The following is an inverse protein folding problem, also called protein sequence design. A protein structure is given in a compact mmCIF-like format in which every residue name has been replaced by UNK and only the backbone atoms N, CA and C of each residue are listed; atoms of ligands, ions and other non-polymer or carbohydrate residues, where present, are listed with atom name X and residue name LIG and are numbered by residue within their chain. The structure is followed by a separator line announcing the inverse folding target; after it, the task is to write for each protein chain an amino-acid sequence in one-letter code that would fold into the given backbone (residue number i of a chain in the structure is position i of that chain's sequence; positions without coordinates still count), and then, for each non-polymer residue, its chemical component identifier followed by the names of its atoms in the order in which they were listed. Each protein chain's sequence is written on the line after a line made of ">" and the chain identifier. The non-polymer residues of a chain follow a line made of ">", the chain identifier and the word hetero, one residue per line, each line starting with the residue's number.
data_IF_970195141243
#
_entry.id   IF_970195141243
#
_cell.length_a   1.000
_cell.length_b   1.000
_cell.length_c   1.000
_cell.angle_alpha   90.00
_cell.angle_beta   90.00
_cell.angle_gamma   90.00
#
_symmetry.space_group_name_H-M   'P 1'
#
loop_
_entity.id
_entity.type
_entity.pdbx_description
1 polymer ?
#
# COMPACT_ATOMS: atom_id res chain seq x y z
N UNK A 1 15.97 -10.82 43.50
CA UNK A 1 15.93 -10.33 42.25
C UNK A 1 14.84 -9.74 41.84
N UNK A 2 14.90 -8.84 41.59
CA UNK A 2 13.52 -8.33 41.36
C UNK A 2 13.01 -8.64 40.02
N UNK A 3 12.00 -8.81 39.75
CA UNK A 3 11.08 -8.96 38.63
C UNK A 3 10.53 -7.92 37.76
N UNK A 4 11.13 -7.12 36.75
CA UNK A 4 10.74 -6.19 36.18
C UNK A 4 9.30 -6.53 35.39
N UNK A 5 8.60 -6.24 35.99
CA UNK A 5 6.51 -6.42 35.51
C UNK A 5 6.91 -5.57 34.02
N UNK A 6 7.15 -6.29 33.05
CA UNK A 6 6.76 -5.19 31.75
C UNK A 6 5.16 -4.94 32.10
N UNK A 7 4.58 -3.97 31.97
CA UNK A 7 3.13 -3.91 31.69
C UNK A 7 2.87 -4.11 30.00
N UNK A 8 2.70 -5.82 29.88
CA UNK A 8 1.97 -5.97 28.63
C UNK A 8 0.56 -5.05 28.55
N UNK A 9 0.58 -4.14 27.31
CA UNK A 9 -0.79 -3.17 27.23
C UNK A 9 -1.28 -3.85 26.22
N UNK A 10 -0.96 -4.99 25.81
CA UNK A 10 -1.09 -5.37 24.39
C UNK A 10 -2.28 -6.80 24.79
N UNK A 11 -3.67 -6.86 24.05
CA UNK A 11 -4.46 -7.76 24.02
C UNK A 11 -4.13 -8.81 23.44
N UNK A 12 -3.98 -9.95 24.00
CA UNK A 12 -3.23 -10.86 23.54
C UNK A 12 -4.48 -11.63 22.07
N UNK A 13 -3.62 -11.23 20.70
CA UNK A 13 -4.28 -11.46 19.63
C UNK A 13 -4.72 -12.78 19.36
N UNK A 14 -6.03 -12.51 19.30
CA UNK A 14 -6.92 -14.01 19.08
C UNK A 14 -6.08 -14.76 18.02
N UNK A 15 -5.69 -15.84 18.01
CA UNK A 15 -5.17 -16.83 16.56
C UNK A 15 -6.14 -17.49 15.85
N UNK A 16 -7.06 -16.83 15.06
CA UNK A 16 -8.58 -16.99 14.75
C UNK A 16 -8.67 -16.50 13.02
N UNK A 17 -7.09 -16.19 12.55
CA UNK A 17 -7.20 -15.98 10.81
C UNK A 17 -7.00 -17.62 10.52
N UNK A 18 -8.04 -17.40 9.21
CA UNK A 18 -7.58 -17.98 8.29
C UNK A 18 -7.15 -17.97 7.11
N UNK A 19 -6.52 -19.26 5.97
CA UNK A 19 -5.55 -19.01 5.32
C UNK A 19 -6.28 -17.44 4.34
N UNK A 20 -7.26 -17.60 3.91
CA UNK A 20 -7.58 -16.86 3.11
C UNK A 20 -7.58 -15.85 3.94
N UNK A 21 -8.03 -14.78 5.14
CA UNK A 21 -8.18 -13.78 5.48
C UNK A 21 -6.58 -13.28 5.67
N UNK A 22 -5.82 -14.25 6.20
CA UNK A 22 -4.02 -13.65 5.95
C UNK A 22 -3.43 -13.73 4.20
N UNK A 23 -4.25 -14.19 3.46
CA UNK A 23 -3.86 -13.93 2.19
C UNK A 23 -4.71 -12.17 2.08
N UNK A 24 -6.07 -12.02 2.02
CA UNK A 24 -6.82 -10.85 1.95
C UNK A 24 -5.77 -9.84 2.67
N UNK A 25 -5.91 -10.18 3.76
CA UNK A 25 -4.83 -9.10 4.73
C UNK A 25 -3.98 -8.55 3.89
N UNK A 26 -2.74 -9.94 3.58
CA UNK A 26 -1.70 -9.51 2.73
C UNK A 26 -1.92 -8.51 1.36
N UNK A 27 -2.79 -9.15 0.45
CA UNK A 27 -3.14 -8.43 -0.48
C UNK A 27 -3.73 -7.17 0.05
N UNK A 28 -4.05 -6.34 0.95
CA UNK A 28 -4.97 -5.14 1.23
C UNK A 28 -3.53 -4.19 1.39
N UNK A 29 -2.63 -4.91 2.23
CA UNK A 29 -0.87 -4.74 2.77
C UNK A 29 -0.36 -3.70 1.31
N UNK A 30 -0.58 -4.99 0.21
CA UNK A 30 0.88 -5.00 -0.62
C UNK A 30 -0.22 -4.16 -1.78
N UNK A 31 -1.51 -4.59 -2.25
CA UNK A 31 -2.31 -3.87 -3.41
C UNK A 31 -2.60 -2.45 -2.48
N UNK A 32 -2.42 -1.88 -1.69
CA UNK A 32 -2.71 -0.43 -1.40
C UNK A 32 -2.03 0.33 -2.81
N UNK A 33 -1.98 1.46 -2.60
CA UNK A 33 -1.66 2.68 -3.11
C UNK A 33 -0.39 2.95 -3.95
N UNK A 34 0.65 2.11 -3.63
CA UNK A 34 1.29 1.81 -4.53
C UNK A 34 1.14 0.99 -5.78
N UNK A 35 0.09 0.75 -6.22
CA UNK A 35 0.16 -0.05 -7.45
C UNK A 35 0.14 1.49 -8.49
N UNK A 36 -1.10 2.52 -7.79
CA UNK A 36 -1.27 3.48 -8.90
C UNK A 36 -0.29 4.24 -9.58
N UNK A 37 1.33 4.23 -8.68
CA UNK A 37 2.04 4.54 -9.33
C UNK A 37 3.13 3.97 -9.42
N UNK A 38 2.62 2.66 -10.29
CA UNK A 38 3.89 1.60 -10.82
C UNK A 38 3.65 2.28 -12.40
N UNK A 39 2.97 2.41 -13.21
CA UNK A 39 2.99 3.42 -14.75
C UNK A 39 4.01 4.44 -14.23
N UNK A 40 4.03 5.36 -13.50
CA UNK A 40 5.19 6.16 -12.98
C UNK A 40 6.34 5.83 -12.52
N UNK A 41 6.28 5.11 -11.78
CA UNK A 41 7.90 4.46 -12.21
C UNK A 41 8.64 3.79 -12.91
N UNK A 42 7.33 3.43 -13.78
CA UNK A 42 8.05 2.67 -15.33
C UNK A 42 8.14 4.16 -15.57
N UNK A 43 7.90 4.64 -16.22
CA UNK A 43 8.35 6.13 -16.70
C UNK A 43 9.44 6.67 -16.61
N UNK A 44 9.94 6.82 -14.96
CA UNK A 44 11.27 7.32 -14.51
C UNK A 44 11.94 6.02 -14.34
N UNK A 45 11.57 4.84 -14.73
CA UNK A 45 12.63 3.55 -14.93
C UNK A 45 12.92 3.47 -16.39
N UNK A 46 12.13 3.84 -17.56
CA UNK A 46 11.98 3.21 -18.43
C UNK A 46 11.44 1.58 -18.17
N UNK A 47 11.51 1.14 -19.15
CA UNK A 47 10.94 -0.24 -19.74
C UNK A 47 12.26 -1.63 -19.10
N UNK A 48 13.55 -1.33 -18.81
CA UNK A 48 14.26 -1.87 -18.19
C UNK A 48 14.06 -1.83 -16.50
N UNK A 49 13.72 -0.88 -16.05
CA UNK A 49 13.20 -0.37 -14.90
C UNK A 49 12.32 -1.61 -14.24
N UNK A 50 11.51 -1.85 -14.91
CA UNK A 50 10.72 -2.95 -14.51
C UNK A 50 11.77 -4.03 -14.46
N UNK A 51 12.78 -4.50 -14.58
CA UNK A 51 13.32 -5.77 -13.77
C UNK A 51 13.55 -5.66 -12.44
N UNK A 52 12.96 -4.21 -11.61
CA UNK A 52 13.75 -3.50 -10.81
C UNK A 52 12.38 -4.54 -9.75
N UNK A 53 11.03 -4.22 -10.41
CA UNK A 53 9.57 -4.64 -9.62
C UNK A 53 10.06 -6.03 -9.23
N UNK A 54 10.55 -7.02 -10.26
CA UNK A 54 10.35 -8.05 -10.07
C UNK A 54 11.57 -8.66 -8.90
N UNK A 55 12.93 -8.12 -8.94
CA UNK A 55 13.89 -8.38 -7.96
C UNK A 55 13.98 -7.97 -6.52
N UNK A 56 12.36 -6.60 -6.02
CA UNK A 56 12.20 -6.42 -5.16
C UNK A 56 11.12 -7.05 -4.66
N UNK A 57 10.43 -7.53 -5.53
CA UNK A 57 9.75 -8.38 -5.33
C UNK A 57 10.05 -10.10 -4.48
N UNK A 58 11.28 -10.63 -5.11
CA UNK A 58 12.01 -11.23 -4.86
C UNK A 58 12.80 -11.48 -3.37
N UNK A 59 13.21 -10.59 -3.42
CA UNK A 59 13.66 -10.22 -2.22
C UNK A 59 13.43 -9.68 -1.08
N UNK A 60 11.73 -9.27 -1.15
CA UNK A 60 10.78 -8.81 -0.09
C UNK A 60 9.80 -9.98 0.28
N UNK A 61 9.62 -10.78 -0.46
CA UNK A 61 9.48 -12.41 -0.83
C UNK A 61 10.18 -13.23 0.39
N UNK A 62 11.58 -13.70 0.22
CA UNK A 62 12.49 -13.81 0.83
C UNK A 62 12.60 -12.98 1.66
N UNK A 63 12.83 -11.76 1.99
CA UNK A 63 12.83 -11.19 3.30
C UNK A 63 11.63 -11.40 4.55
N UNK A 64 10.32 -11.40 3.64
CA UNK A 64 9.43 -11.87 4.32
C UNK A 64 9.56 -13.17 4.79
N UNK A 65 9.91 -14.48 4.33
CA UNK A 65 10.20 -15.22 5.14
C UNK A 65 11.26 -15.59 6.11
N UNK A 66 12.27 -15.07 6.24
CA UNK A 66 13.26 -14.44 6.92
C UNK A 66 12.57 -14.13 8.34
N UNK A 67 11.57 -13.12 8.25
CA UNK A 67 11.30 -12.40 8.74
C UNK A 67 10.21 -13.79 10.22
N UNK A 68 9.50 -14.61 9.21
CA UNK A 68 8.95 -15.51 10.10
C UNK A 68 9.85 -16.36 10.74
N UNK A 69 11.12 -17.16 10.55
CA UNK A 69 12.08 -17.65 11.00
C UNK A 69 12.40 -16.59 12.24
N UNK A 70 12.93 -15.48 12.39
CA UNK A 70 12.99 -14.59 13.48
C UNK A 70 12.69 -14.55 14.41
N UNK A 71 10.64 -14.41 13.80
CA UNK A 71 9.71 -14.73 14.99
C UNK A 71 9.63 -15.91 15.77
N UNK A 72 9.73 -17.11 14.83
CA UNK A 72 10.10 -18.59 15.49
C UNK A 72 10.95 -18.66 16.29
N UNK A 73 12.37 -18.13 16.06
CA UNK A 73 13.39 -18.43 17.20
C UNK A 73 13.39 -18.02 18.80
N UNK A 74 12.82 -16.91 19.45
CA UNK A 74 12.13 -17.23 20.35
C UNK A 74 10.29 -17.44 20.55
N UNK A 75 9.87 -18.25 21.82
CA UNK A 75 7.89 -18.04 22.39
C UNK A 75 7.37 -16.70 22.38
N UNK A 76 8.42 -15.55 22.53
CA UNK A 76 7.92 -14.26 22.68
C UNK A 76 7.86 -12.72 22.02
N UNK A 77 8.15 -13.19 21.05
CA UNK A 77 8.71 -12.43 19.80
C UNK A 77 6.54 -12.52 19.03
N UNK A 78 6.62 -11.12 19.19
CA UNK A 78 5.34 -10.86 18.43
C UNK A 78 5.31 -9.92 17.47
N UNK A 79 6.40 -8.76 17.57
CA UNK A 79 6.29 -7.92 16.56
C UNK A 79 7.75 -7.83 16.10
N UNK A 80 8.22 -6.62 15.10
CA UNK A 80 8.96 -6.60 14.51
C UNK A 80 10.14 -6.07 15.72
N UNK A 81 9.52 -4.95 16.20
CA UNK A 81 10.59 -3.93 16.84
C UNK A 81 11.02 -5.12 18.25
N UNK A 82 10.23 -6.17 18.47
CA UNK A 82 10.75 -7.57 19.26
C UNK A 82 11.67 -8.45 18.82
N UNK A 83 11.80 -8.61 17.38
CA UNK A 83 12.84 -9.08 16.66
C UNK A 83 14.03 -8.14 16.88
N UNK A 84 13.62 -6.71 16.84
CA UNK A 84 15.12 -5.67 17.10
C UNK A 84 15.57 -6.07 18.70
N UNK A 85 14.81 -5.94 19.10
CA UNK A 85 15.18 -6.42 21.05
C UNK A 85 15.73 -7.48 20.87
N UNK A 86 15.70 -8.67 20.41
CA UNK A 86 16.21 -9.66 20.88
C UNK A 86 17.53 -9.67 19.97
N UNK A 87 17.84 -9.29 18.75
CA UNK A 87 18.91 -9.10 17.86
C UNK A 87 20.22 -8.08 18.80
N UNK A 88 19.54 -6.77 18.99
CA UNK A 88 20.60 -6.06 18.93
C UNK A 88 20.19 -4.93 20.70
N UNK A 89 19.15 -5.84 21.59
CA UNK A 89 18.99 -5.20 22.69
C UNK A 89 18.23 -4.41 22.58
N UNK A 90 17.73 -2.89 23.75
CA UNK A 90 17.35 -2.21 23.63
C UNK A 90 17.42 -0.98 22.51
N UNK A 91 18.85 -0.53 22.13
CA UNK A 91 18.91 -0.11 20.85
C UNK A 91 18.51 -0.53 19.87
N UNK A 92 18.45 -1.88 19.34
CA UNK A 92 17.77 -2.63 18.41
C UNK A 92 16.05 -1.98 18.52
N UNK A 93 15.58 -1.83 19.20
CA UNK A 93 13.91 -2.29 19.45
C UNK A 93 13.72 -0.45 19.00
N UNK A 94 14.42 0.10 20.08
CA UNK A 94 14.35 1.82 19.48
C UNK A 94 14.08 2.28 17.78
N UNK A 95 15.29 1.76 17.35
CA UNK A 95 15.82 2.14 16.29
C UNK A 95 14.86 1.33 15.42
N UNK A 96 14.41 0.07 15.27
CA UNK A 96 13.24 -0.28 14.58
C UNK A 96 12.28 0.16 14.67
N UNK A 97 11.78 0.75 15.86
CA UNK A 97 10.19 1.09 16.12
C UNK A 97 10.26 2.57 15.70
N UNK A 98 11.40 3.65 15.19
CA UNK A 98 11.59 4.92 14.36
C UNK A 98 11.47 4.81 13.29
N UNK A 99 11.76 3.52 12.80
CA UNK A 99 11.89 3.51 11.19
C UNK A 99 10.49 2.94 10.70
N UNK A 100 9.92 2.24 11.98
CA UNK A 100 8.33 1.44 10.78
C UNK A 100 7.68 2.51 11.53
N UNK A 101 7.65 4.05 12.32
CA UNK A 101 6.71 4.74 12.90
C UNK A 101 6.48 5.45 11.98
N UNK A 102 7.99 5.93 11.61
CA UNK A 102 8.22 6.66 10.38
C UNK A 102 7.69 6.69 8.85
N UNK A 103 7.76 5.02 8.82
CA UNK A 103 7.27 4.44 7.38
C UNK A 103 5.21 4.54 7.41
N UNK A 104 5.16 4.10 8.38
CA UNK A 104 3.24 4.15 8.97
C UNK A 104 2.99 5.75 8.59
N UNK A 105 3.43 6.66 9.35
CA UNK A 105 3.57 8.22 9.36
C UNK A 105 3.58 8.21 7.80
N UNK A 106 4.57 7.90 6.75
CA UNK A 106 4.42 8.11 5.42
C UNK A 106 3.16 7.56 4.69
N UNK A 107 3.22 6.21 4.86
CA UNK A 107 1.98 6.01 4.17
C UNK A 107 0.80 6.53 4.39
N UNK A 108 0.60 7.42 5.84
CA UNK A 108 -0.78 7.98 6.42
C UNK A 108 -0.78 9.34 5.28
N UNK A 109 0.73 10.17 5.18
CA UNK A 109 0.66 11.16 4.73
C UNK A 109 0.58 11.19 2.94
N UNK A 110 1.12 9.92 2.26
CA UNK A 110 0.58 9.68 1.05
C UNK A 110 -0.94 9.61 0.68
N UNK A 111 -1.29 8.80 1.54
CA UNK A 111 -2.56 8.00 1.43
C UNK A 111 -3.80 9.48 1.44
N UNK A 112 -3.55 10.47 2.36
CA UNK A 112 -4.12 11.71 2.36
C UNK A 112 -3.89 12.41 1.41
N UNK A 113 -2.41 12.93 0.65
CA UNK A 113 -2.21 13.50 -0.89
C UNK A 113 -3.12 12.62 -1.58
N UNK A 114 -3.19 11.53 -2.06
CA UNK A 114 -3.72 10.37 -3.11
C UNK A 114 -5.44 10.53 -2.91
N UNK A 115 -5.87 10.68 -1.40
CA UNK A 115 -7.05 10.84 -1.41
C UNK A 115 -7.49 12.44 -2.01
N UNK A 116 -6.96 13.41 -1.72
CA UNK A 116 -6.52 15.17 -2.04
C UNK A 116 -7.10 14.88 -3.50
N UNK A 117 -5.80 14.39 -4.31
CA UNK A 117 -5.71 14.42 -5.53
C UNK A 117 -6.56 13.87 -6.59
N UNK A 118 -7.34 12.59 -6.10
CA UNK A 118 -8.42 11.90 -6.82
C UNK A 118 -9.74 13.11 -6.20
N UNK A 119 -9.84 13.15 -5.05
CA UNK A 119 -11.06 14.26 -5.07
C UNK A 119 -11.19 15.84 -5.64
N UNK A 120 -10.18 15.88 -5.75
CA UNK A 120 -9.70 17.70 -6.69
C UNK A 120 -9.90 16.99 -7.98
N UNK A 121 -9.44 15.91 -8.47
CA UNK A 121 -9.89 15.96 -9.81
C UNK A 121 -11.42 15.40 -10.11
N UNK A 122 -12.10 15.16 -9.37
CA UNK A 122 -13.67 15.06 -9.56
C UNK A 122 -14.28 16.08 -9.60
N UNK A 123 -13.97 17.54 -8.57
CA UNK A 123 -15.09 18.52 -8.01
C UNK A 123 -13.56 19.37 -7.89
N UNK A 124 -12.84 20.04 -9.32
CA UNK A 124 -12.17 20.75 -9.18
C UNK A 124 -12.12 22.20 -8.81
N UNK A 125 -13.52 22.86 -8.95
CA UNK A 125 -14.26 24.15 -8.83
C UNK A 125 -14.75 23.96 -7.04
N UNK A 126 -13.91 22.77 -6.34
CA UNK A 126 -14.76 22.82 -4.70
C UNK A 126 -13.78 24.11 -3.96
N UNK A 127 -13.94 25.05 -3.48
CA UNK A 127 -13.70 25.73 -2.70
C UNK A 127 -14.14 26.02 -1.25
N UNK A 128 -13.49 26.23 -0.54
CA UNK A 128 -14.14 27.18 0.99
C UNK A 128 -13.65 28.09 1.43
N UNK A 129 -13.96 29.35 1.73
CA UNK A 129 -13.60 30.73 2.13
C UNK A 129 -14.21 30.67 3.33
N UNK A 130 -13.58 30.88 4.55
CA UNK A 130 -14.03 30.97 5.66
C UNK A 130 -12.87 32.52 6.43
N UNK A 131 -13.45 32.94 6.43
CA UNK A 131 -13.11 34.33 7.31
C UNK A 131 -11.22 34.93 6.81
N UNK A 132 -11.17 34.86 5.63
CA UNK A 132 -10.34 35.38 4.55
C UNK A 132 -9.46 34.42 4.67
N UNK A 133 -9.25 33.21 4.63
CA UNK A 133 -8.78 32.05 4.19
C UNK A 133 -9.13 31.31 2.79
N UNK A 134 -8.91 31.34 1.92
CA UNK A 134 -9.39 30.57 0.52
C UNK A 134 -8.60 29.46 0.70
N UNK A 135 -9.09 27.79 0.78
CA UNK A 135 -8.72 26.59 0.45
C UNK A 135 -9.31 26.15 -0.77
N UNK A 136 -8.37 25.83 -2.12
CA UNK A 136 -8.77 25.24 -3.09
C UNK A 136 -8.93 24.10 -2.64
N UNK A 137 -10.11 22.96 -3.99
CA UNK A 137 -9.83 22.18 -3.69
C UNK A 137 -9.04 20.86 -3.08
N UNK A 138 -7.68 20.96 -3.24
CA UNK A 138 -6.81 19.93 -2.51
C UNK A 138 -6.90 20.12 -1.18
N UNK A 139 -6.16 21.23 -0.53
CA UNK A 139 -6.04 21.37 0.46
C UNK A 139 -7.21 21.21 1.26
N UNK A 140 -8.68 21.80 0.59
CA UNK A 140 -10.17 21.46 1.24
C UNK A 140 -10.39 19.46 1.62
N UNK A 141 -9.96 18.69 0.02
CA UNK A 141 -9.73 17.28 0.62
C UNK A 141 -9.03 17.10 1.26
N UNK A 142 -7.65 17.14 1.28
CA UNK A 142 -6.69 17.41 2.73
C UNK A 142 -7.06 17.14 3.86
N UNK A 143 -7.98 18.18 4.08
CA UNK A 143 -8.36 18.49 5.57
C UNK A 143 -9.40 17.32 5.51
N UNK A 144 -10.27 17.57 4.42
CA UNK A 144 -11.92 16.36 5.28
C UNK A 144 -11.44 15.20 5.12
N UNK A 145 -10.19 14.53 4.50
CA UNK A 145 -9.97 13.21 4.55
C UNK A 145 -9.06 12.90 5.76
N UNK A 146 -8.57 14.04 5.95
CA UNK A 146 -7.81 14.05 7.65
C UNK A 146 -8.61 13.88 8.94
N UNK A 147 -9.69 15.13 9.03
CA UNK A 147 -10.98 14.29 10.16
C UNK A 147 -11.56 13.90 9.69
N UNK A 148 -11.57 13.16 8.43
CA UNK A 148 -12.73 11.99 8.09
C UNK A 148 -11.64 10.44 8.47
N UNK A 149 -10.55 10.33 8.81
CA UNK A 149 -9.87 9.16 9.09
C UNK A 149 -9.47 9.48 10.80
N UNK A 150 -9.84 10.42 11.43
CA UNK A 150 -9.26 10.19 13.20
C UNK A 150 -10.13 9.76 13.48
N UNK A 151 -11.90 9.58 13.31
CA UNK A 151 -12.44 8.58 14.37
C UNK A 151 -11.68 6.75 14.13
N UNK A 152 -10.96 6.38 13.02
CA UNK A 152 -10.64 5.36 12.65
C UNK A 152 -9.73 4.41 13.05
N UNK A 153 -8.74 5.96 14.31
CA UNK A 153 -8.03 5.73 14.98
C UNK A 153 -8.36 4.83 16.06
N UNK A 154 -10.10 5.14 16.57
CA UNK A 154 -10.17 4.23 17.88
C UNK A 154 -11.05 3.13 17.62
N UNK A 155 -10.65 2.35 16.68
CA UNK A 155 -11.04 1.30 16.09
C UNK A 155 -10.30 0.13 16.26
N UNK A 156 -10.49 -1.13 17.44
CA UNK A 156 -9.60 -1.43 17.80
C UNK A 156 -10.33 -3.04 17.21
N UNK A 157 -10.95 -3.44 16.78
CA UNK A 157 -11.46 -4.40 15.94
C UNK A 157 -10.72 -5.21 15.18
N UNK A 158 -10.04 -6.24 15.47
CA UNK A 158 -9.26 -7.24 14.02
C UNK A 158 -10.34 -7.74 13.26
N UNK A 159 -11.34 -8.34 13.92
CA UNK A 159 -12.62 -8.78 13.32
C UNK A 159 -13.27 -8.36 11.86
N UNK A 160 -13.32 -7.00 12.49
CA UNK A 160 -13.55 -5.89 11.67
C UNK A 160 -12.89 -5.78 10.38
N UNK A 161 -11.45 -5.65 10.69
CA UNK A 161 -10.53 -5.57 9.78
C UNK A 161 -10.27 -6.18 8.72
N UNK A 162 -10.63 -7.96 8.94
CA UNK A 162 -11.13 -8.52 7.96
C UNK A 162 -12.28 -9.04 6.59
N UNK A 163 -13.25 -7.89 6.85
CA UNK A 163 -14.11 -6.90 6.23
C UNK A 163 -13.42 -6.23 5.46
N UNK A 164 -13.35 -5.21 5.94
CA UNK A 164 -12.55 -3.82 5.48
C UNK A 164 -10.81 -4.36 4.57
N UNK A 165 -10.19 -5.36 4.53
CA UNK A 165 -9.31 -5.78 3.02
C UNK A 165 -9.93 -6.81 2.62
N UNK A 166 -10.99 -6.97 2.74
CA UNK A 166 -11.61 -7.88 1.35
C UNK A 166 -12.35 -6.71 0.42
N UNK A 167 -13.25 -5.34 1.05
CA UNK A 167 -13.57 -4.74 0.34
C UNK A 167 -12.26 -3.57 -0.45
N UNK A 168 -11.02 -3.45 0.31
CA UNK A 168 -10.02 -2.91 0.00
C UNK A 168 -9.10 -3.94 -1.24
N UNK A 169 -9.29 -5.10 -1.21
CA UNK A 169 -8.72 -5.67 -2.40
C UNK A 169 -9.62 -6.33 -3.71
N UNK A 170 -11.30 -6.04 -3.21
CA UNK A 170 -11.93 -5.77 -4.46
C UNK A 170 -11.96 -4.59 -5.02
N UNK A 171 -11.42 -3.71 -4.35
CA UNK A 171 -11.31 -2.03 -5.08
C UNK A 171 -9.99 -2.17 -5.64
N UNK A 172 -9.15 -2.63 -5.33
CA UNK A 172 -7.45 -2.35 -6.00
C UNK A 172 -8.03 -3.47 -7.14
N UNK A 173 -8.39 -4.82 -7.39
CA UNK A 173 -8.76 -5.20 -8.81
C UNK A 173 -9.86 -4.17 -9.72
N UNK A 174 -10.96 -3.71 -9.51
CA UNK A 174 -11.76 -3.42 -10.20
C UNK A 174 -11.19 -1.81 -10.65
N UNK A 175 -10.18 -1.10 -9.67
CA UNK A 175 -9.10 0.05 -10.35
C UNK A 175 -8.15 -0.53 -11.35
N UNK A 176 -7.72 -1.49 -11.53
CA UNK A 176 -6.91 -2.18 -12.69
C UNK A 176 -7.61 -2.57 -13.63
N UNK A 177 -8.95 -3.47 -13.31
CA UNK A 177 -9.88 -3.73 -14.60
C UNK A 177 -10.40 -2.20 -15.41
N UNK A 178 -10.64 -1.47 -14.65
CA UNK A 178 -10.89 -0.18 -15.15
C UNK A 178 -9.66 0.42 -16.27
N UNK A 179 -8.62 0.45 -15.80
CA UNK A 179 -7.26 0.77 -16.74
C UNK A 179 -7.32 0.72 -17.77
N UNK A 180 -7.02 -1.15 -17.95
CA UNK A 180 -7.15 -1.92 -18.45
C UNK A 180 -8.73 -1.81 -20.05
N UNK A 181 -9.67 -1.75 -19.17
CA UNK A 181 -10.95 -1.16 -20.00
C UNK A 181 -10.74 -0.18 -20.69
N UNK A 182 -10.66 0.73 -20.21
CA UNK A 182 -10.21 2.55 -20.49
C UNK A 182 -8.91 1.89 -22.38
N UNK A 183 -7.62 1.15 -21.75
CA UNK A 183 -6.92 0.84 -22.43
C UNK A 183 -7.09 0.24 -23.41
N UNK A 184 -7.94 -1.23 -23.14
CA UNK A 184 -7.83 -2.17 -24.85
C UNK A 184 -9.63 -1.55 -25.31
N UNK A 185 -10.64 -1.46 -24.71
CA UNK A 185 -11.90 -1.07 -25.31
C UNK A 185 -12.29 0.68 -25.65
N UNK A 186 -12.13 0.96 -24.92
CA UNK A 186 -11.95 2.67 -24.87
C UNK A 186 -11.11 3.31 -26.06
N UNK A 187 -10.24 2.26 -26.65
CA UNK A 187 -9.08 2.50 -27.34
C UNK A 187 -8.13 3.92 -26.93
N UNK A 188 -7.80 4.45 -25.68
CA UNK A 188 -7.36 5.53 -24.95
C UNK A 188 -6.14 5.17 -25.26
N UNK A 189 -5.18 5.62 -26.55
CA UNK A 189 -4.00 5.82 -26.55
C UNK A 189 -2.70 4.54 -26.49
N UNK A 190 -2.68 3.09 -26.74
CA UNK A 190 -1.71 2.60 -26.55
C UNK A 190 -0.32 3.70 -27.98
N UNK A 191 0.17 4.40 -27.77
CA UNK A 191 0.77 5.52 -28.75
C UNK A 191 2.10 5.96 -28.20
N UNK A 192 2.77 5.25 -27.09
CA UNK A 192 3.51 5.82 -26.48
C UNK A 192 5.26 4.42 -26.46
N UNK A 193 6.20 5.27 -27.25
CA UNK A 193 6.99 3.87 -27.29
C UNK A 193 7.74 3.34 -25.94
N UNK A 194 7.51 4.75 -25.07
CA UNK A 194 8.27 4.95 -24.10
C UNK A 194 9.77 4.79 -23.56
N UNK A 195 10.17 5.03 -22.86
CA UNK A 195 12.12 5.35 -22.82
C UNK A 195 12.36 3.90 -21.95
N UNK A 196 13.50 3.53 -23.04
CA UNK A 196 14.29 2.43 -22.14
C UNK A 196 14.72 1.80 -21.38
N UNK A 197 15.48 3.14 -20.84
CA UNK A 197 15.98 2.99 -19.36
C UNK A 197 16.26 4.27 -19.16
N UNK A 198 15.82 5.01 -18.00
CA UNK A 198 16.45 6.63 -17.99
C UNK A 198 16.87 6.31 -16.21
N UNK A 199 18.42 6.68 -16.40
CA UNK A 199 19.17 6.38 -15.40
C UNK A 199 19.11 7.31 -14.38
N UNK A 200 18.47 8.67 -14.94
CA UNK A 200 18.75 9.94 -14.04
C UNK A 200 17.73 10.02 -13.28
N UNK A 201 16.14 9.35 -13.22
CA UNK A 201 15.47 9.24 -12.54
C UNK A 201 15.37 7.80 -12.16
N UNK A 202 15.91 6.56 -12.34
CA UNK A 202 16.23 5.46 -11.70
C UNK A 202 15.83 5.23 -9.95
N UNK A 203 17.00 6.09 -9.35
CA UNK A 203 16.56 6.30 -8.34
C UNK A 203 14.83 6.33 -7.27
N UNK A 204 14.16 7.35 -8.09
CA UNK A 204 12.76 7.68 -8.07
C UNK A 204 11.79 6.14 -8.23
N UNK A 205 12.03 5.43 -9.64
CA UNK A 205 11.74 3.93 -9.72
C UNK A 205 12.00 3.00 -8.70
N UNK A 206 13.36 3.02 -8.27
CA UNK A 206 14.13 2.32 -7.20
C UNK A 206 13.21 2.47 -5.54
N UNK A 207 12.98 3.54 -5.82
CA UNK A 207 11.80 3.81 -4.58
C UNK A 207 10.30 3.75 -4.54
N UNK A 208 10.05 3.84 -5.59
CA UNK A 208 8.22 3.61 -5.68
C UNK A 208 8.12 2.05 -5.79
N UNK A 209 9.06 1.15 -6.82
CA UNK A 209 9.08 -0.11 -6.66
C UNK A 209 9.12 -0.76 -5.35
N UNK A 210 10.75 -0.03 -4.47
CA UNK A 210 10.11 -0.91 -3.17
C UNK A 210 9.29 -0.77 -2.50
N UNK A 211 8.75 0.56 -2.34
CA UNK A 211 7.28 1.12 -1.85
C UNK A 211 6.05 0.05 -1.82
N UNK A 212 6.12 -0.48 -3.03
CA UNK A 212 4.89 -1.62 -3.53
C UNK A 212 4.81 -2.89 -2.94
N UNK A 213 6.45 -3.06 -2.32
CA UNK A 213 6.61 -4.27 -1.75
C UNK A 213 7.35 -4.01 0.11
N UNK A 214 6.46 -2.72 0.49
CA UNK A 214 6.68 -2.24 2.16
C UNK A 214 5.29 -3.00 2.58
N UNK A 215 5.92 -4.27 2.96
CA UNK A 215 4.48 -4.69 4.19
C UNK A 215 5.15 -5.16 5.24
N UNK A 216 6.76 -5.19 5.35
CA UNK A 216 7.25 -5.80 6.46
C UNK A 216 6.95 -5.45 8.39
N UNK A 217 6.45 -3.89 8.21
CA UNK A 217 5.51 -3.49 9.23
C UNK A 217 4.50 -4.73 10.11
N UNK A 218 4.03 -4.74 8.67
CA UNK A 218 2.80 -5.46 9.45
C UNK A 218 2.52 -7.50 9.29
N UNK A 219 3.69 -7.42 8.47
CA UNK A 219 3.80 -9.19 8.56
C UNK A 219 3.91 -10.25 9.31
N UNK A 220 4.26 -9.40 10.83
CA UNK A 220 4.28 -10.24 11.81
C UNK A 220 3.05 -10.21 12.40
N UNK A 221 2.14 -9.37 11.97
CA UNK A 221 0.75 -9.36 12.72
C UNK A 221 0.02 -10.31 11.90
N UNK A 222 0.13 -10.48 10.80
CA UNK A 222 -0.16 -11.44 10.02
C UNK A 222 0.22 -12.74 10.48
N UNK A 223 1.60 -12.92 10.35
CA UNK A 223 2.32 -14.38 10.59
C UNK A 223 1.18 -14.62 12.36
N UNK A 224 1.13 -13.79 13.34
CA UNK A 224 1.03 -14.41 14.99
C UNK A 224 -0.74 -14.25 15.12
N UNK A 225 -1.27 -13.34 13.84
CA UNK A 225 -2.53 -13.70 13.91
C UNK A 225 -3.41 -15.44 13.06
N UNK A 226 -2.49 -15.53 12.19
CA UNK A 226 -2.65 -17.15 11.65
C UNK A 226 -3.02 -18.29 12.18
N UNK A 227 -4.03 -18.68 12.63
CA UNK A 227 -4.90 -20.66 12.86
C UNK A 227 -3.62 -21.38 12.83
N UNK A 228 -2.65 -21.16 11.42
CA UNK A 228 -2.35 -22.31 10.71
C UNK A 228 -0.90 -21.63 10.39
N UNK A 229 0.10 -21.08 11.49
CA UNK A 229 1.28 -20.27 11.06
C UNK A 229 2.20 -21.27 9.73
N UNK A 230 2.35 -22.32 10.01
CA UNK A 230 2.74 -23.31 8.72
C UNK A 230 2.39 -22.84 7.61
N UNK A 231 1.07 -22.02 7.39
CA UNK A 231 0.46 -21.90 5.79
C UNK A 231 1.31 -20.99 5.70
N UNK A 232 1.84 -19.31 6.16
CA UNK A 232 1.92 -18.10 6.09
C UNK A 232 3.45 -17.80 4.89
N UNK A 233 4.20 -19.16 4.43
CA UNK A 233 4.96 -18.93 3.18
C UNK A 233 4.13 -19.26 2.10
N UNK A 234 3.14 -19.86 2.02
CA UNK A 234 2.35 -20.13 0.88
C UNK A 234 1.09 -18.98 0.92
N UNK A 235 0.66 -18.25 2.31
CA UNK A 235 -0.22 -17.13 2.31
C UNK A 235 1.12 -15.79 1.46
N UNK A 236 1.90 -15.74 1.89
CA UNK A 236 2.84 -14.89 1.08
C UNK A 236 3.34 -15.51 0.12
N UNK A 237 4.03 -16.43 -0.50
CA UNK A 237 3.62 -16.19 -2.11
C UNK A 237 2.81 -15.80 -3.04
N UNK A 238 1.82 -16.57 -2.48
CA UNK A 238 0.15 -16.04 -3.31
C UNK A 238 -0.21 -14.54 -3.28
N UNK A 239 0.44 -13.51 -1.98
CA UNK A 239 0.25 -11.92 -2.18
C UNK A 239 1.67 -11.74 -2.89
N UNK A 240 2.51 -12.31 -2.79
CA UNK A 240 3.83 -11.71 -3.64
C UNK A 240 3.52 -11.75 -5.01
N UNK A 241 2.26 -13.08 -5.51
CA UNK A 241 2.52 -13.72 -6.64
C UNK A 241 1.50 -12.72 -7.75
N UNK A 242 0.26 -12.67 -6.67
CA UNK A 242 -0.74 -11.80 -7.07
C UNK A 242 -0.37 -10.17 -7.56
N UNK A 243 0.14 -9.56 -6.26
CA UNK A 243 0.61 -8.21 -6.48
C UNK A 243 1.20 -8.41 -7.62
N UNK A 244 2.43 -8.40 -7.51
CA UNK A 244 3.38 -8.77 -8.46
C UNK A 244 3.02 -8.18 -10.28
N UNK A 245 1.85 -9.69 -10.31
CA UNK A 245 1.04 -9.80 -11.79
C UNK A 245 0.64 -8.14 -11.96
N UNK A 246 -0.51 -7.68 -10.62
CA UNK A 246 -1.22 -6.52 -10.94
C UNK A 246 -0.11 -5.04 -10.92
N UNK A 247 0.64 -5.36 -10.50
CA UNK A 247 1.80 -4.19 -10.49
C UNK A 247 2.84 -4.08 -11.71
N UNK A 248 3.13 -5.07 -11.84
CA UNK A 248 3.67 -5.46 -13.78
C UNK A 248 2.80 -4.82 -14.70
N UNK A 249 1.53 -5.51 -14.50
CA UNK A 249 0.20 -5.35 -15.66
C UNK A 249 -0.15 -3.70 -15.79
N UNK A 250 -0.07 -3.47 -14.52
CA UNK A 250 -0.85 -1.80 -14.27
C UNK A 250 0.54 -1.00 -14.96
N UNK A 251 1.90 -1.35 -14.60
CA UNK A 251 2.79 -0.18 -14.99
C UNK A 251 2.75 -0.79 -16.77
N UNK A 252 2.64 -1.80 -16.93
CA UNK A 252 2.79 -1.76 -18.24
C UNK A 252 1.96 -1.23 -19.21
N UNK A 253 0.40 -1.49 -18.77
CA UNK A 253 -0.82 -0.34 -19.19
C UNK A 253 -0.70 0.95 -19.44
N UNK A 254 -0.29 0.76 -18.58
CA UNK A 254 -0.24 2.77 -17.72
C UNK A 254 0.89 3.30 -18.40
N UNK A 255 1.72 2.62 -18.48
CA UNK A 255 2.93 3.64 -19.35
C UNK A 255 2.95 3.43 -20.62
N UNK A 256 2.68 2.05 -21.47
CA UNK A 256 1.87 2.39 -22.82
C UNK A 256 0.92 3.20 -23.11
N UNK A 257 -0.18 3.33 -21.98
CA UNK A 257 -0.98 4.56 -22.42
C UNK A 257 -0.90 5.82 -22.73
N UNK A 258 0.12 6.07 -21.58
CA UNK A 258 0.16 7.54 -20.89
C UNK A 258 1.95 8.43 -21.51
N UNK A 259 2.74 6.92 -21.66
CA UNK A 259 4.31 7.19 -21.23
C UNK A 259 4.46 8.76 -20.98
N UNK A 260 5.65 9.87 -21.35
CA UNK A 260 6.15 10.77 -20.71
C UNK A 260 5.24 11.47 -20.17
N UNK A 261 4.03 10.98 -20.55
CA UNK A 261 2.86 12.27 -19.84
C UNK A 261 2.41 11.55 -18.36
N UNK A 262 2.90 10.14 -18.26
CA UNK A 262 2.34 9.41 -17.29
C UNK A 262 2.21 10.31 -15.52
N UNK A 263 1.02 10.31 -14.68
CA UNK A 263 1.20 11.52 -13.73
C UNK A 263 1.57 9.90 -12.12
N UNK A 264 1.83 10.96 -11.10
CA UNK A 264 2.11 10.73 -10.37
C UNK A 264 0.90 9.04 -9.90
N UNK A 265 0.01 9.31 -10.25
CA UNK A 265 -1.04 8.29 -9.93
C UNK A 265 -1.60 8.22 -11.42
N UNK A 266 -2.26 7.00 -12.11
CA UNK A 266 -2.49 6.54 -13.29
C UNK A 266 -4.04 7.14 -13.37
N UNK A 267 -4.53 7.39 -12.36
CA UNK A 267 -5.87 8.10 -12.31
C UNK A 267 -6.06 8.92 -12.39
N UNK A 268 -4.74 10.25 -12.33
CA UNK A 268 -5.03 11.67 -12.77
C UNK A 268 -4.77 11.74 -14.30
N UNK A 269 -4.63 10.68 -14.99
CA UNK A 269 -4.68 10.11 -16.51
C UNK A 269 -5.61 9.97 -17.37
N UNK A 270 -6.61 8.96 -16.45
CA UNK A 270 -7.46 9.09 -17.02
C UNK A 270 -8.78 10.06 -17.20
N UNK A 271 -9.40 9.39 -18.83
CA UNK A 271 -10.55 10.56 -19.15
C UNK A 271 -11.54 10.34 -18.48
N UNK A 272 -11.76 11.89 -17.56
CA UNK A 272 -12.71 12.16 -16.80
C UNK A 272 -14.30 11.96 -17.20
N UNK A 273 -14.76 12.09 -18.40
CA UNK A 273 -15.98 11.61 -19.10
C UNK A 273 -16.48 10.09 -18.94
N UNK A 274 -15.45 8.88 -18.90
CA UNK A 274 -15.41 8.29 -18.55
C UNK A 274 -16.73 7.05 -17.60
N UNK A 275 -17.01 6.28 -17.60
CA UNK A 275 -18.03 5.74 -16.11
C UNK A 275 -16.86 4.89 -15.62
N UNK A 276 -16.02 4.10 -16.53
CA UNK A 276 -14.70 3.61 -16.02
C UNK A 276 -14.34 4.11 -15.20
N UNK A 277 -13.35 5.79 -15.26
CA UNK A 277 -12.65 6.68 -14.61
C UNK A 277 -13.17 6.81 -13.72
N UNK A 278 -14.72 6.94 -13.79
CA UNK A 278 -15.26 7.20 -11.95
C UNK A 278 -15.69 6.52 -11.36
N UNK A 279 -15.38 5.42 -11.72
CA UNK A 279 -15.33 4.03 -11.00
C UNK A 279 -13.67 3.72 -10.40
N UNK A 280 -13.09 3.83 -11.01
CA UNK A 280 -11.73 4.35 -10.72
C UNK A 280 -11.55 4.83 -9.64
N UNK A 281 -11.71 6.38 -9.60
CA UNK A 281 -11.46 7.07 -8.91
C UNK A 281 -12.24 6.91 -7.63
N UNK A 282 -13.29 6.58 -7.68
CA UNK A 282 -14.10 6.22 -6.20
C UNK A 282 -13.59 5.07 -5.65
N UNK A 283 -13.67 4.07 -6.45
CA UNK A 283 -12.83 2.68 -6.29
C UNK A 283 -11.62 3.19 -5.08
N UNK A 284 -10.64 4.07 -5.30
CA UNK A 284 -9.55 3.85 -5.23
C UNK A 284 -9.66 5.55 -4.04
N UNK A 285 -10.87 5.84 -3.69
CA UNK A 285 -10.94 7.03 -2.51
C UNK A 285 -11.67 6.11 -1.48
N UNK A 286 -12.58 5.02 -1.78
CA UNK A 286 -12.99 3.90 -0.60
C UNK A 286 -12.06 2.72 -0.74
N UNK A 287 -10.77 2.16 -1.16
CA UNK A 287 -9.75 1.37 -0.67
C UNK A 287 -8.87 2.27 -0.10
N UNK A 288 -7.91 3.15 0.27
CA UNK A 288 -7.52 4.05 0.54
C UNK A 288 -7.98 4.74 2.18
N UNK A 289 -9.19 4.41 2.21
CA UNK A 289 -9.88 4.90 3.23
C UNK A 289 -9.72 3.36 4.17
N UNK A 290 -10.20 2.50 3.69
CA UNK A 290 -10.30 0.62 4.20
C UNK A 290 -8.77 0.73 4.25
N UNK A 291 -7.68 0.96 4.26
CA UNK A 291 -6.41 0.63 3.77
C UNK A 291 -5.59 1.74 5.60
N UNK A 292 -5.97 3.07 5.18
CA UNK A 292 -5.77 3.79 6.10
C UNK A 292 -6.49 3.56 7.93
N UNK A 293 -7.97 2.73 7.42
CA UNK A 293 -8.28 1.96 8.99
C UNK A 293 -7.69 0.82 9.35
N UNK A 294 -6.40 0.30 8.67
CA UNK A 294 -5.80 -1.16 9.02
C UNK A 294 -4.69 -0.40 9.77
N UNK A 295 -3.75 0.69 9.44
CA UNK A 295 -2.52 1.34 9.59
C UNK A 295 -2.29 1.86 11.30
N UNK A 296 -3.70 2.43 11.41
CA UNK A 296 -4.35 3.14 12.32
C UNK A 296 -4.45 2.19 13.87
#
# INVERSE_FOLDING_TARGET
>A
MRKDERVSHEVPMSRNSSYGQAVMNGLNVLCGVGILSTPYAAKEGGWLGLGILFIYGLLSFYTGILLRYCLDSESDLETYPDIGQAAFGTTGRIFVSIVLYLELYACCVEYIILESDNLSSLYPNAALSIGGFELDARHLFALLTTIAVLPTVWLRDLSLLSYISAGGVIASVLVVLSLFWIGLVDDVGIHSKGTTLNLSTLPVAIGLYGYCYSGHAVFPNIYTSMANPNQYPSALLTCFTICTLMYAGVAFMGYTMFGEATESQFTLNLPQDLVATKIAVWTTVSSTYSTLVMIT
#
